data_IF_512205385070
#
_entry.id   IF_512205385070
#
_cell.length_a   1.000
_cell.length_b   1.000
_cell.length_c   1.000
_cell.angle_alpha   90.00
_cell.angle_beta   90.00
_cell.angle_gamma   90.00
#
_symmetry.space_group_name_H-M   'P 1'
#
loop_
_entity.id
_entity.type
_entity.pdbx_description
1 polymer ?
#
# COMPACT_ATOMS: atom_id res chain seq x y z
N UNK A 1 6.96 63.38 10.29
CA UNK A 1 6.61 62.60 9.39
C UNK A 1 6.56 61.16 8.51
N UNK A 2 8.38 60.95 8.19
CA UNK A 2 9.38 60.13 8.09
C UNK A 2 9.70 58.68 8.79
N UNK A 3 9.56 59.33 10.00
CA UNK A 3 10.06 58.14 10.98
C UNK A 3 8.89 57.28 11.07
N UNK A 4 7.56 57.41 11.16
CA UNK A 4 6.02 56.97 11.33
C UNK A 4 5.94 56.06 10.10
N UNK A 5 6.43 56.52 8.92
CA UNK A 5 6.40 55.64 7.86
C UNK A 5 7.00 54.24 7.67
N UNK A 6 8.38 54.63 8.02
CA UNK A 6 9.36 53.22 8.54
C UNK A 6 9.20 52.25 9.13
N UNK A 7 8.61 52.62 10.28
CA UNK A 7 8.16 51.66 11.30
C UNK A 7 6.90 50.73 10.47
N UNK A 8 6.08 51.18 9.67
CA UNK A 8 4.99 51.08 9.09
C UNK A 8 5.34 49.94 8.10
N UNK A 9 6.37 50.72 7.38
CA UNK A 9 6.42 49.27 6.05
C UNK A 9 7.50 48.44 6.84
N UNK A 10 8.08 48.56 8.22
CA UNK A 10 8.65 47.10 8.75
C UNK A 10 7.75 46.37 9.18
N UNK A 11 6.48 46.88 9.90
CA UNK A 11 5.50 46.03 10.59
C UNK A 11 5.09 44.69 9.39
N UNK A 12 4.91 45.65 7.95
CA UNK A 12 3.87 45.01 7.04
C UNK A 12 4.86 44.05 6.36
N UNK A 13 6.27 43.92 6.42
CA UNK A 13 7.41 43.15 5.79
C UNK A 13 7.51 42.37 6.55
N UNK A 14 7.28 42.56 7.85
CA UNK A 14 7.17 41.32 8.95
C UNK A 14 6.20 40.42 8.78
N UNK A 15 4.80 41.11 8.62
CA UNK A 15 3.08 40.47 8.09
C UNK A 15 3.19 39.48 7.39
N UNK A 16 3.88 40.50 6.11
CA UNK A 16 4.05 39.41 4.75
C UNK A 16 5.34 38.42 4.69
N UNK A 17 6.18 38.82 5.20
CA UNK A 17 7.19 37.24 5.80
C UNK A 17 6.27 36.02 7.00
N UNK A 18 5.61 36.38 7.53
CA UNK A 18 5.04 35.82 8.60
C UNK A 18 3.76 35.05 7.88
N UNK A 19 3.41 35.74 7.12
CA UNK A 19 1.60 35.21 6.06
C UNK A 19 2.57 34.33 5.31
N UNK A 20 3.35 34.25 5.07
CA UNK A 20 4.16 33.56 3.54
C UNK A 20 5.02 31.91 4.55
N UNK A 21 5.11 32.67 5.50
CA UNK A 21 5.82 31.21 5.96
C UNK A 21 4.40 30.51 6.53
N UNK A 22 3.27 31.11 7.42
CA UNK A 22 2.30 30.14 7.26
C UNK A 22 1.37 30.00 6.12
N UNK A 23 1.65 29.80 5.02
CA UNK A 23 0.73 29.70 3.50
C UNK A 23 1.52 28.47 3.18
N UNK A 24 3.16 28.63 3.74
CA UNK A 24 4.11 27.47 3.00
C UNK A 24 3.96 26.36 3.38
N UNK A 25 3.92 26.58 5.03
CA UNK A 25 3.65 25.35 6.05
C UNK A 25 1.90 24.53 5.78
N UNK A 26 1.26 25.22 5.51
CA UNK A 26 -0.14 24.94 5.30
C UNK A 26 -0.41 24.47 3.84
N UNK A 27 0.63 24.61 2.63
CA UNK A 27 1.02 23.97 1.57
C UNK A 27 1.83 22.72 1.50
N UNK A 28 2.75 22.80 2.16
CA UNK A 28 3.56 21.15 2.63
C UNK A 28 2.43 20.35 3.47
N UNK A 29 1.42 20.77 4.26
CA UNK A 29 0.59 20.03 5.02
C UNK A 29 -0.49 19.39 4.16
N UNK A 30 -0.78 20.02 3.37
CA UNK A 30 -2.35 20.02 2.01
C UNK A 30 -1.37 18.64 1.08
N UNK A 31 0.07 19.17 0.89
CA UNK A 31 0.42 18.36 -0.37
C UNK A 31 1.10 17.31 0.17
N UNK A 32 1.36 16.69 1.52
CA UNK A 32 1.91 15.68 2.58
C UNK A 32 0.36 14.49 2.67
N UNK A 33 -0.74 15.42 3.02
CA UNK A 33 -2.08 14.91 2.77
C UNK A 33 -2.33 14.03 1.38
N UNK A 34 -2.68 15.32 0.39
CA UNK A 34 -2.81 14.63 -0.81
C UNK A 34 -1.91 13.10 -1.52
N UNK A 35 -0.90 13.79 -1.19
CA UNK A 35 0.48 12.27 -1.32
C UNK A 35 -0.30 11.00 -0.85
N UNK A 36 -0.34 11.41 0.40
CA UNK A 36 -1.07 9.88 1.20
C UNK A 36 -1.95 9.01 0.00
N UNK A 37 -3.26 10.18 0.49
CA UNK A 37 -4.63 9.60 0.06
C UNK A 37 -4.20 9.02 -1.78
N UNK A 38 -3.63 9.59 -2.81
CA UNK A 38 -3.19 9.01 -3.89
C UNK A 38 -2.22 8.10 -3.69
N UNK A 39 -1.56 7.90 -2.69
CA UNK A 39 -0.85 6.56 -2.74
C UNK A 39 -1.69 5.74 -1.98
N UNK A 40 -2.87 5.71 -1.21
CA UNK A 40 -3.66 5.00 -0.40
C UNK A 40 -4.71 4.36 -2.03
N UNK A 41 -5.27 5.17 -2.49
CA UNK A 41 -5.98 5.33 -3.73
C UNK A 41 -5.39 4.13 -5.29
N UNK A 42 -3.79 4.35 -4.88
CA UNK A 42 -3.40 3.38 -5.86
C UNK A 42 -3.47 2.29 -5.70
N UNK A 43 -2.67 1.92 -4.66
CA UNK A 43 -2.63 0.24 -4.01
C UNK A 43 -3.94 -0.38 -3.98
N UNK A 44 -4.81 0.73 -3.23
CA UNK A 44 -6.20 0.31 -3.51
C UNK A 44 -6.71 -0.40 -4.87
N UNK A 45 -6.84 0.74 -5.81
CA UNK A 45 -6.91 0.01 -7.42
C UNK A 45 -6.27 -0.64 -7.59
N UNK A 46 -4.66 -1.34 -7.76
CA UNK A 46 -4.76 -2.44 -8.28
C UNK A 46 -4.60 -3.70 -7.36
N UNK A 47 -5.19 -3.47 -5.76
CA UNK A 47 -5.56 -4.80 -5.44
C UNK A 47 -6.94 -4.84 -5.89
N UNK A 48 -7.63 -3.70 -6.11
CA UNK A 48 -9.57 -4.00 -6.86
C UNK A 48 -8.91 -4.71 -8.76
N UNK A 49 -7.86 -4.14 -8.81
CA UNK A 49 -7.72 -5.07 -10.45
C UNK A 49 -7.28 -6.24 -10.22
N UNK A 50 -6.62 -6.89 -9.20
CA UNK A 50 -5.98 -8.02 -8.91
C UNK A 50 -7.42 -8.83 -8.80
N UNK A 51 -8.53 -8.42 -7.53
CA UNK A 51 -9.28 -8.74 -6.99
C UNK A 51 -10.08 -9.57 -8.11
N UNK A 52 -10.51 -8.51 -8.75
CA UNK A 52 -11.48 -8.77 -10.73
C UNK A 52 -11.45 -10.17 -11.18
N UNK A 53 -9.86 -10.00 -11.05
CA UNK A 53 -9.26 -10.91 -12.15
C UNK A 53 -9.45 -12.43 -11.91
N UNK A 54 -9.78 -12.45 -10.33
CA UNK A 54 -9.58 -14.44 -9.60
C UNK A 54 -11.33 -14.90 -9.79
N UNK A 55 -10.92 -16.20 -9.79
CA UNK A 55 -12.29 -16.50 -9.61
C UNK A 55 -12.68 -16.40 -8.28
N UNK A 56 -14.01 -16.26 -8.52
CA UNK A 56 -15.40 -15.82 -7.62
C UNK A 56 -14.85 -16.51 -6.41
N UNK A 57 -14.80 -18.17 -6.35
CA UNK A 57 -14.26 -18.84 -5.03
C UNK A 57 -13.11 -19.16 -4.91
N UNK A 58 -12.20 -18.47 -5.46
CA UNK A 58 -10.64 -18.45 -4.94
C UNK A 58 -10.62 -17.78 -3.23
N UNK A 59 -11.63 -17.77 -2.80
CA UNK A 59 -11.29 -17.49 -0.97
C UNK A 59 -12.13 -18.66 -0.47
N UNK A 60 -12.62 -19.36 -1.08
CA UNK A 60 -13.30 -20.67 -0.49
C UNK A 60 -12.21 -21.64 -0.04
N UNK A 61 -12.67 -22.36 0.49
CA UNK A 61 -11.62 -23.71 1.13
C UNK A 61 -11.36 -25.12 0.02
N UNK A 62 -12.92 -24.93 -0.62
CA UNK A 62 -12.54 -25.86 -1.72
C UNK A 62 -12.43 -25.82 -3.26
N UNK A 63 -11.61 -24.62 -3.36
CA UNK A 63 -10.71 -23.88 -3.97
C UNK A 63 -9.52 -25.14 -4.71
N UNK A 64 -9.92 -25.22 -5.74
CA UNK A 64 -8.52 -26.25 -6.19
C UNK A 64 -7.94 -25.55 -7.72
N UNK A 65 -7.17 -25.67 -8.13
CA UNK A 65 -6.66 -25.26 -9.38
C UNK A 65 -6.46 -26.64 -10.18
N UNK A 66 -6.41 -27.63 -9.68
CA UNK A 66 -6.39 -28.88 -10.70
C UNK A 66 -8.04 -29.08 -11.55
N UNK A 67 -9.13 -28.48 -10.91
CA UNK A 67 -9.93 -27.98 -11.44
C UNK A 67 -10.34 -27.00 -12.20
N UNK A 68 -9.45 -26.17 -12.03
CA UNK A 68 -9.89 -25.22 -13.19
C UNK A 68 -8.89 -25.82 -14.93
N UNK A 69 -10.23 -25.12 -15.70
CA UNK A 69 -9.15 -25.38 -17.35
C UNK A 69 -7.22 -24.68 -17.38
N UNK A 70 -6.49 -25.20 -18.15
CA UNK A 70 -5.28 -25.02 -18.13
C UNK A 70 -5.35 -23.03 -18.18
N UNK A 71 -6.27 -22.45 -18.80
CA UNK A 71 -5.74 -20.88 -19.57
C UNK A 71 -6.29 -20.58 -17.93
N UNK A 72 -7.34 -20.55 -17.66
CA UNK A 72 -8.12 -19.91 -16.25
C UNK A 72 -7.34 -20.45 -14.96
N UNK A 73 -6.55 -21.13 -15.14
CA UNK A 73 -5.13 -21.84 -14.05
C UNK A 73 -4.26 -20.81 -13.97
N UNK A 74 -3.60 -20.14 -15.47
CA UNK A 74 -2.81 -19.69 -15.92
C UNK A 74 -2.83 -18.34 -15.25
N UNK A 75 -4.02 -17.74 -15.94
CA UNK A 75 -4.81 -16.23 -15.42
C UNK A 75 -4.54 -16.36 -13.91
N UNK A 76 -5.14 -17.39 -13.25
CA UNK A 76 -5.13 -16.91 -11.72
C UNK A 76 -3.91 -17.18 -11.14
N UNK A 77 -3.02 -18.15 -11.54
CA UNK A 77 -1.36 -17.79 -11.23
C UNK A 77 -0.82 -16.42 -11.49
N UNK A 78 -1.31 -15.75 -12.63
CA UNK A 78 -0.51 -14.49 -12.63
C UNK A 78 -1.29 -13.54 -11.84
N UNK A 79 -2.11 -13.53 -12.00
CA UNK A 79 -2.91 -12.54 -10.84
C UNK A 79 -2.72 -12.83 -9.46
N UNK A 80 -2.12 -14.13 -8.78
CA UNK A 80 -1.51 -14.63 -7.56
C UNK A 80 -0.27 -13.99 -7.03
N UNK A 81 0.55 -14.24 -7.97
CA UNK A 81 2.08 -13.27 -8.70
C UNK A 81 1.47 -11.91 -7.92
N UNK A 82 0.95 -10.98 -8.97
CA UNK A 82 0.33 -9.57 -8.76
C UNK A 82 0.13 -9.48 -7.16
N UNK A 83 -0.60 -10.71 -6.75
CA UNK A 83 -1.03 -10.21 -5.23
C UNK A 83 -0.31 -10.30 -4.29
N UNK A 84 0.63 -10.90 -4.56
CA UNK A 84 2.12 -11.57 -3.41
C UNK A 84 2.96 -10.04 -3.78
N UNK A 85 3.39 -9.66 -4.97
CA UNK A 85 4.34 -8.39 -5.44
C UNK A 85 3.52 -7.23 -4.89
N UNK A 86 1.92 -7.02 -4.70
CA UNK A 86 1.48 -5.56 -4.09
C UNK A 86 1.63 -6.02 -2.53
N UNK A 87 1.53 -7.14 -1.63
CA UNK A 87 1.93 -8.04 -0.91
C UNK A 87 3.57 -7.29 -0.15
N UNK A 88 4.19 -7.30 -0.80
CA UNK A 88 5.58 -8.01 -0.94
C UNK A 88 6.07 -6.30 -0.47
N UNK A 89 5.41 -5.40 -1.35
CA UNK A 89 5.80 -3.43 -1.57
C UNK A 89 4.88 -2.99 -0.42
N UNK A 90 3.72 -3.26 -0.23
CA UNK A 90 2.92 -2.89 1.57
C UNK A 90 3.46 -3.60 1.98
N UNK A 91 4.16 -4.59 2.49
CA UNK A 91 5.52 -4.86 3.46
C UNK A 91 6.44 -3.88 3.54
N UNK A 92 7.39 -3.99 2.74
CA UNK A 92 8.28 -3.21 2.52
C UNK A 92 8.31 -1.53 2.88
N UNK A 93 6.75 -0.80 2.82
CA UNK A 93 7.03 0.54 3.22
C UNK A 93 6.36 0.55 4.74
N UNK A 94 6.04 -0.65 5.40
CA UNK A 94 5.82 -0.72 6.34
C UNK A 94 7.65 -0.52 7.40
N UNK A 95 7.85 -1.92 6.89
CA UNK A 95 9.51 -1.78 7.33
C UNK A 95 9.80 -0.55 7.31
N UNK A 96 10.18 -0.03 7.00
CA UNK A 96 10.76 1.05 6.35
C UNK A 96 10.11 2.61 6.81
N UNK A 97 8.85 1.96 7.98
CA UNK A 97 8.14 3.35 8.30
C UNK A 97 7.46 4.28 7.59
N UNK A 98 6.71 4.32 5.99
CA UNK A 98 6.69 4.57 5.29
C UNK A 98 5.03 4.71 5.34
N UNK A 99 4.67 3.57 6.19
CA UNK A 99 3.15 3.44 6.34
C UNK A 99 2.64 3.78 8.22
N UNK A 100 1.72 4.51 8.10
CA UNK A 100 1.18 4.42 9.67
C UNK A 100 0.62 3.21 9.95
N UNK A 101 0.70 3.41 11.74
CA UNK A 101 0.12 2.11 12.31
C UNK A 101 -1.15 1.50 11.94
N UNK A 102 -2.18 2.02 11.61
CA UNK A 102 -3.31 2.17 11.54
C UNK A 102 -3.50 1.51 10.22
N UNK A 103 -2.67 2.31 9.26
CA UNK A 103 -3.13 1.57 7.39
C UNK A 103 -2.38 0.68 7.63
N UNK A 104 -1.15 -0.08 8.15
CA UNK A 104 -0.50 -1.15 8.25
C UNK A 104 -1.14 -2.24 8.95
N UNK A 105 -1.85 -2.21 10.43
CA UNK A 105 -2.54 -3.08 10.58
C UNK A 105 -4.05 -3.83 9.49
N UNK A 106 -4.80 -2.86 9.06
CA UNK A 106 -5.89 -2.74 8.03
C UNK A 106 -5.24 -3.86 7.19
N UNK A 107 -4.23 -3.84 6.54
CA UNK A 107 -3.82 -4.12 5.32
C UNK A 107 -3.00 -5.55 5.54
N UNK A 108 -2.04 -5.42 7.11
CA UNK A 108 -1.96 -7.19 7.52
C UNK A 108 -2.97 -7.98 7.70
N UNK A 109 -3.98 -7.40 8.23
CA UNK A 109 -5.52 -8.45 8.06
C UNK A 109 -6.01 -9.05 7.05
N UNK A 110 -5.77 -7.93 6.37
CA UNK A 110 -6.30 -8.50 4.79
C UNK A 110 -5.75 -9.69 4.29
N UNK A 111 -4.14 -9.61 4.15
CA UNK A 111 -3.19 -10.50 4.05
C UNK A 111 -3.39 -11.64 4.78
N UNK A 112 -3.45 -11.69 6.05
CA UNK A 112 -3.60 -12.72 6.84
C UNK A 112 -5.11 -13.67 6.56
N UNK A 113 -6.41 -13.13 6.37
CA UNK A 113 -7.10 -13.43 5.60
C UNK A 113 -6.86 -14.34 4.24
N UNK A 114 -6.39 -13.79 3.30
CA UNK A 114 -6.17 -14.19 1.82
C UNK A 114 -4.87 -15.50 2.49
N UNK A 115 -3.86 -15.41 3.07
CA UNK A 115 -2.65 -16.01 3.25
C UNK A 115 -3.39 -17.73 4.65
N UNK A 116 -4.51 -16.91 4.78
CA UNK A 116 -5.36 -17.98 5.43
C UNK A 116 -6.20 -19.46 4.24
N UNK A 117 -6.38 -19.33 2.93
CA UNK A 117 -6.93 -19.97 2.01
C UNK A 117 -6.06 -20.72 1.51
N UNK A 118 -6.82 -21.96 1.49
CA UNK A 118 -5.50 -22.76 0.54
C UNK A 118 -5.09 -22.49 -0.88
N UNK A 119 -6.34 -21.83 -1.61
CA UNK A 119 -5.73 -21.38 -2.56
C UNK A 119 -4.45 -20.16 -2.41
N UNK A 120 -4.35 -19.44 -1.77
CA UNK A 120 -3.04 -18.14 -1.69
C UNK A 120 -1.81 -19.36 -1.51
N UNK A 121 -1.63 -20.14 -0.16
CA UNK A 121 -1.07 -21.72 0.32
C UNK A 121 -0.38 -22.43 -1.17
N UNK A 122 -1.15 -22.81 -1.98
CA UNK A 122 -0.58 -23.52 -3.15
C UNK A 122 -0.58 -22.57 -4.08
N UNK A 123 -0.74 -21.39 -4.01
CA UNK A 123 -0.07 -20.23 -5.42
C UNK A 123 1.51 -20.39 -5.09
N UNK A 124 1.35 -19.93 -3.82
CA UNK A 124 3.11 -19.75 -3.20
C UNK A 124 3.85 -20.50 -3.47
N UNK A 125 3.71 -21.73 -2.76
CA UNK A 125 4.62 -22.85 -3.24
C UNK A 125 4.41 -23.17 -4.52
N UNK A 126 3.83 -23.05 -5.55
CA UNK A 126 3.23 -23.24 -6.76
C UNK A 126 4.36 -22.48 -7.80
N UNK A 127 4.33 -20.81 -7.16
CA UNK A 127 5.11 -19.93 -8.36
C UNK A 127 6.71 -19.86 -7.42
N UNK A 128 7.04 -20.94 -6.83
CA UNK A 128 8.53 -21.14 -5.68
C UNK A 128 8.77 -19.48 -5.56
N UNK A 129 7.80 -18.71 -5.06
CA UNK A 129 8.62 -17.43 -4.47
C UNK A 129 8.94 -17.19 -3.10
N UNK A 130 9.19 -18.55 -2.28
CA UNK A 130 10.48 -18.10 -1.42
C UNK A 130 12.01 -17.64 -1.70
N UNK A 131 11.71 -18.06 -3.17
CA UNK A 131 13.79 -17.97 -3.78
C UNK A 131 13.65 -16.67 -4.03
N UNK A 132 12.56 -15.89 -4.49
CA UNK A 132 11.80 -14.84 -5.32
C UNK A 132 12.16 -13.63 -4.58
N UNK A 133 11.66 -13.33 -3.39
CA UNK A 133 11.10 -11.75 -2.52
C UNK A 133 12.68 -12.16 -1.41
N UNK A 134 12.53 -11.09 -0.95
CA UNK A 134 13.30 -10.64 0.21
C UNK A 134 13.07 -11.45 1.62
N UNK A 135 14.12 -12.01 2.34
CA UNK A 135 14.15 -13.03 3.70
C UNK A 135 13.20 -11.99 4.69
N UNK A 136 12.58 -10.86 4.51
CA UNK A 136 11.70 -10.00 5.48
C UNK A 136 10.29 -10.28 5.75
N UNK A 137 10.30 -10.44 4.36
CA UNK A 137 8.43 -10.47 3.17
C UNK A 137 8.60 -12.13 3.47
N UNK A 138 9.57 -12.88 2.70
CA UNK A 138 9.58 -14.28 3.28
C UNK A 138 8.92 -14.72 4.79
N UNK A 139 10.06 -14.09 5.57
CA UNK A 139 9.88 -14.82 6.73
C UNK A 139 8.45 -14.34 7.30
N UNK A 140 7.78 -12.78 7.12
CA UNK A 140 6.31 -12.93 7.46
C UNK A 140 5.80 -13.58 7.47
N UNK A 141 5.15 -13.80 5.61
CA UNK A 141 4.30 -14.48 4.83
C UNK A 141 4.62 -16.28 5.91
N UNK A 142 5.48 -16.59 5.98
CA UNK A 142 5.80 -17.76 7.07
C UNK A 142 5.16 -17.73 8.64
N UNK A 143 4.89 -16.33 9.22
CA UNK A 143 4.55 -16.36 10.38
C UNK A 143 2.93 -15.90 10.61
N UNK A 144 2.49 -15.71 9.16
CA UNK A 144 0.98 -15.97 8.99
C UNK A 144 0.25 -16.62 8.46
N UNK A 145 1.01 -18.01 7.64
CA UNK A 145 0.35 -19.03 7.70
C UNK A 145 0.67 -20.54 8.13
N UNK A 146 -0.41 -20.94 7.97
CA UNK A 146 -0.57 -22.00 8.89
C UNK A 146 0.31 -23.48 8.41
#
# INVERSE_FOLDING_TARGET
>A
MEIQTSNFLDILKIVSVLSAIIAFAFAVYSFKKQLKLNFFADYTKRYQEISLNFPVTVYENEFSYDNLSPEIREHTLRYMRAYFDLCSEEYFLNENKNLDKKTWKEWESGMKASFSKPAFRKAWKTLKLDSNYYSGFTAFVKSITP
#
